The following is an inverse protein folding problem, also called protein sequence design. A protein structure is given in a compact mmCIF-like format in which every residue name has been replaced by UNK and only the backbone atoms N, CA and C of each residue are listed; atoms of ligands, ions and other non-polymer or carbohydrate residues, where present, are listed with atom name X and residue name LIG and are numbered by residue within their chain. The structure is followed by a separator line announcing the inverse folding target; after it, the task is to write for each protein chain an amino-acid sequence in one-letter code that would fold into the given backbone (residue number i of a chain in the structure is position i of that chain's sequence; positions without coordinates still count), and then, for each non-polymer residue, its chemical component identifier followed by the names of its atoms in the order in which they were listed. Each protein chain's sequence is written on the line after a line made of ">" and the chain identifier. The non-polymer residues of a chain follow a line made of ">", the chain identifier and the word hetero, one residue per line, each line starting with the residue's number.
data_IF_494756813598
#
_entry.id   IF_494756813598
#
_cell.length_a   1.000
_cell.length_b   1.000
_cell.length_c   1.000
_cell.angle_alpha   90.00
_cell.angle_beta   90.00
_cell.angle_gamma   90.00
#
_symmetry.space_group_name_H-M   'P 1'
#
loop_
_entity.id
_entity.type
_entity.pdbx_description
1 polymer ?
#
# COMPACT_ATOMS: atom_id res chain seq x y z
N UNK A 1 -6.54 -41.38 27.49
CA UNK A 1 -6.07 -40.11 27.77
C UNK A 1 -5.20 -39.77 25.87
N UNK A 2 -3.85 -40.22 25.36
CA UNK A 2 -3.14 -39.97 24.50
C UNK A 2 -3.90 -39.90 23.10
N UNK A 3 -5.13 -40.63 22.50
CA UNK A 3 -5.77 -40.20 21.33
C UNK A 3 -6.07 -38.39 21.32
N UNK A 4 -6.49 -37.68 22.50
CA UNK A 4 -6.67 -36.19 22.94
C UNK A 4 -5.61 -35.54 23.15
N UNK A 5 -4.41 -35.86 23.58
CA UNK A 5 -2.75 -35.29 23.15
C UNK A 5 -2.34 -35.17 21.69
N UNK A 6 -2.75 -36.32 20.82
CA UNK A 6 -2.47 -36.65 19.70
C UNK A 6 -3.27 -35.48 18.88
N UNK A 7 -4.52 -35.79 19.22
CA UNK A 7 -5.35 -34.88 18.52
C UNK A 7 -5.13 -33.01 18.87
N UNK A 8 -4.69 -32.94 19.76
CA UNK A 8 -4.32 -31.31 20.26
C UNK A 8 -3.17 -31.07 19.24
N UNK A 9 -2.28 -32.12 19.65
CA UNK A 9 -0.97 -31.40 18.90
C UNK A 9 -0.87 -31.62 17.34
N UNK A 10 -2.08 -32.60 16.65
CA UNK A 10 -2.44 -32.65 15.35
C UNK A 10 -3.04 -31.32 15.28
N UNK A 11 -3.93 -30.74 15.60
CA UNK A 11 -4.63 -29.04 15.80
C UNK A 11 -3.11 -28.42 15.85
N UNK A 12 -2.72 -28.49 16.75
CA UNK A 12 -1.75 -27.31 16.97
C UNK A 12 -0.47 -27.32 15.75
N UNK A 13 -0.23 -28.44 15.26
CA UNK A 13 0.85 -28.24 14.55
C UNK A 13 -0.09 -28.39 12.72
N UNK A 14 -1.12 -28.45 12.62
CA UNK A 14 -2.12 -27.88 11.81
C UNK A 14 -2.80 -26.66 11.66
N UNK A 15 -2.96 -26.26 12.54
CA UNK A 15 -3.42 -24.49 12.78
C UNK A 15 -2.14 -23.68 12.70
N UNK A 16 -0.70 -24.19 13.18
CA UNK A 16 0.26 -23.47 13.21
C UNK A 16 0.85 -23.67 11.94
N UNK A 17 0.39 -24.39 10.78
CA UNK A 17 0.92 -24.47 9.20
C UNK A 17 -0.33 -23.59 8.30
N UNK A 18 -1.39 -23.77 8.90
CA UNK A 18 -2.75 -22.93 8.33
C UNK A 18 -2.38 -21.48 8.58
N UNK A 19 -1.87 -21.02 9.44
CA UNK A 19 -1.73 -19.05 10.14
C UNK A 19 -0.08 -18.93 9.36
N UNK A 20 0.83 -20.14 9.24
CA UNK A 20 2.07 -19.77 8.71
C UNK A 20 1.64 -19.41 7.33
N UNK A 21 0.66 -19.67 6.38
CA UNK A 21 0.24 -20.11 4.83
C UNK A 21 -0.71 -18.64 4.77
N UNK A 22 -1.65 -18.22 5.64
CA UNK A 22 -1.97 -17.04 5.95
C UNK A 22 -1.19 -15.36 6.20
N UNK A 23 -0.03 -16.08 6.98
CA UNK A 23 0.91 -15.25 7.13
C UNK A 23 1.63 -14.84 5.91
N UNK A 24 1.97 -15.90 5.16
CA UNK A 24 2.86 -15.83 3.84
C UNK A 24 2.13 -15.37 2.90
N UNK A 25 0.25 -15.53 2.71
CA UNK A 25 -0.06 -14.36 1.66
C UNK A 25 -0.21 -13.58 2.17
N UNK A 26 -0.25 -12.78 3.33
CA UNK A 26 -0.51 -11.30 3.61
C UNK A 26 0.89 -10.66 3.35
N UNK A 27 2.26 -11.31 3.58
CA UNK A 27 3.13 -10.64 2.84
C UNK A 27 3.47 -10.57 1.68
N UNK A 28 2.55 -11.59 0.65
CA UNK A 28 2.46 -11.11 -0.66
C UNK A 28 1.87 -10.41 -1.03
N UNK A 29 0.66 -10.03 -0.68
CA UNK A 29 -0.27 -8.87 -1.14
C UNK A 29 0.24 -7.90 -0.31
N UNK A 30 1.07 -7.50 0.60
CA UNK A 30 2.26 -6.57 1.06
C UNK A 30 2.89 -6.47 -0.36
N UNK A 31 3.81 -7.04 -0.70
CA UNK A 31 4.73 -6.65 -1.78
C UNK A 31 4.07 -6.86 -3.10
N UNK A 32 2.91 -7.38 -3.47
CA UNK A 32 2.49 -6.85 -4.65
C UNK A 32 1.82 -5.49 -4.87
N UNK A 33 1.34 -5.08 -3.58
CA UNK A 33 1.03 -3.39 -3.23
C UNK A 33 2.32 -2.43 -3.77
N UNK A 34 3.35 -3.23 -2.77
CA UNK A 34 4.62 -2.06 -2.61
C UNK A 34 5.20 -2.79 -4.48
N UNK A 35 5.33 -3.43 -4.94
CA UNK A 35 5.70 -3.52 -6.36
C UNK A 35 4.71 -2.82 -7.45
N UNK A 36 3.66 -2.53 -7.27
CA UNK A 36 2.62 -2.39 -8.09
C UNK A 36 3.00 -0.51 -8.24
N UNK A 37 2.80 0.02 -6.71
CA UNK A 37 3.24 1.52 -6.09
C UNK A 37 5.03 2.08 -6.89
N UNK A 38 6.02 1.15 -6.52
CA UNK A 38 7.33 1.53 -6.31
C UNK A 38 7.85 1.26 -8.06
N UNK A 39 7.56 0.00 -8.55
CA UNK A 39 8.26 -0.55 -9.62
C UNK A 39 7.63 -0.69 -10.80
N UNK A 40 6.30 -0.42 -10.78
CA UNK A 40 5.57 -0.82 -12.28
C UNK A 40 5.13 0.98 -12.46
N UNK A 41 5.87 1.02 -14.01
CA UNK A 41 5.94 2.14 -14.66
C UNK A 41 4.89 2.45 -15.23
N UNK A 42 4.61 1.35 -15.98
CA UNK A 42 2.83 1.36 -16.80
C UNK A 42 2.04 1.78 -16.14
N UNK A 43 0.79 2.51 -16.73
CA UNK A 43 -0.25 2.06 -16.21
C UNK A 43 -0.97 1.32 -16.59
N UNK A 44 -1.29 0.67 -15.17
CA UNK A 44 -1.77 -0.47 -14.60
C UNK A 44 -3.25 -0.30 -15.55
N UNK A 45 -3.64 -0.97 -16.87
CA UNK A 45 -4.97 -0.73 -17.29
C UNK A 45 -6.19 -1.44 -16.83
N UNK A 46 -5.56 -2.67 -15.38
CA UNK A 46 -6.62 -2.99 -14.25
C UNK A 46 -6.81 -2.76 -13.03
N UNK A 47 -8.18 -2.78 -12.52
CA UNK A 47 -7.87 -2.34 -11.16
C UNK A 47 -7.37 -3.06 -10.19
N UNK A 48 -7.04 -2.27 -8.94
CA UNK A 48 -6.21 -3.08 -7.78
C UNK A 48 -6.58 -4.78 -7.72
N UNK A 49 -8.05 -4.69 -7.56
CA UNK A 49 -8.66 -6.15 -7.13
C UNK A 49 -8.11 -7.11 -8.33
N UNK A 50 -8.13 -6.80 -9.27
CA UNK A 50 -7.96 -7.91 -10.50
C UNK A 50 -6.47 -7.99 -10.83
N UNK A 51 -6.01 -6.78 -10.32
CA UNK A 51 -3.90 -7.10 -10.21
C UNK A 51 -3.96 -8.35 -9.29
N UNK A 52 -4.37 -8.11 -8.26
CA UNK A 52 -4.07 -8.83 -6.71
C UNK A 52 -4.86 -10.30 -6.99
N UNK A 53 -5.63 -10.60 -7.74
CA UNK A 53 -6.57 -11.62 -7.95
C UNK A 53 -5.68 -12.40 -8.62
N UNK A 54 -5.36 -12.06 -9.79
CA UNK A 54 -4.63 -12.40 -11.03
C UNK A 54 -3.09 -13.20 -10.88
N UNK A 55 -2.74 -11.43 -9.84
CA UNK A 55 -1.31 -12.14 -9.26
C UNK A 55 -0.62 -13.20 -8.35
N UNK A 56 -1.51 -12.90 -7.53
CA UNK A 56 -1.39 -14.19 -6.12
C UNK A 56 -2.78 -15.31 -6.81
N UNK A 57 -3.18 -15.68 -7.64
CA UNK A 57 -4.12 -16.68 -7.64
C UNK A 57 -5.12 -16.72 -6.90
N UNK A 58 -5.95 -15.98 -6.33
CA UNK A 58 -6.87 -16.17 -5.21
C UNK A 58 -8.26 -14.92 -5.53
N UNK A 59 -9.04 -15.27 -4.98
CA UNK A 59 -10.44 -14.45 -5.23
C UNK A 59 -10.47 -13.09 -4.44
N UNK A 60 -10.55 -11.93 -5.25
CA UNK A 60 -10.44 -11.11 -4.04
C UNK A 60 -11.02 -10.54 -2.72
N UNK A 61 -12.09 -11.07 -2.61
CA UNK A 61 -12.69 -11.07 -1.27
C UNK A 61 -11.89 -12.11 -0.39
N UNK A 62 -11.38 -12.77 -0.78
CA UNK A 62 -10.54 -14.04 0.22
C UNK A 62 -9.54 -13.34 0.88
N UNK A 63 -8.85 -12.44 -0.01
CA UNK A 63 -7.39 -11.76 -0.09
C UNK A 63 -7.92 -10.34 0.77
N UNK A 64 -9.35 -9.52 0.73
CA UNK A 64 -9.54 -8.49 1.58
C UNK A 64 -9.92 -8.85 2.85
N UNK A 65 -10.42 -10.07 3.27
CA UNK A 65 -10.88 -10.54 4.24
C UNK A 65 -9.70 -10.88 5.01
N UNK A 66 -8.77 -11.30 4.85
CA UNK A 66 -7.64 -12.21 5.10
C UNK A 66 -6.26 -11.17 5.40
N UNK A 67 -6.67 -9.70 4.88
CA UNK A 67 -5.57 -8.94 4.89
C UNK A 67 -6.46 -8.26 5.54
N UNK A 68 -7.44 -7.81 6.11
CA UNK A 68 -8.09 -7.55 7.23
C UNK A 68 -8.11 -7.58 8.25
N UNK A 69 -8.41 -9.36 8.44
CA UNK A 69 -7.80 -9.82 9.39
C UNK A 69 -6.50 -9.77 10.45
N UNK A 70 -5.89 -10.17 9.69
CA UNK A 70 -3.88 -9.86 9.90
C UNK A 70 -4.00 -8.76 10.06
N UNK A 71 -3.95 -7.44 9.50
CA UNK A 71 -3.50 -6.33 9.39
C UNK A 71 -4.32 -4.89 10.15
N UNK A 72 -5.59 -5.30 10.75
CA UNK A 72 -6.47 -4.42 11.34
C UNK A 72 -6.85 -3.33 9.71
N UNK A 73 -6.90 -3.48 9.29
CA UNK A 73 -6.92 -2.38 8.09
C UNK A 73 -7.15 -3.12 6.90
N UNK A 74 -7.87 -2.40 5.82
CA UNK A 74 -8.24 -3.12 3.94
C UNK A 74 -7.06 -2.66 3.62
N UNK A 75 -6.66 -3.72 2.63
CA UNK A 75 -5.85 -3.87 1.47
C UNK A 75 -5.77 -2.12 0.74
N UNK A 76 -7.25 -1.71 0.27
CA UNK A 76 -7.37 -0.31 -0.04
C UNK A 76 -6.24 0.96 0.51
N UNK A 77 -6.79 0.99 1.91
CA UNK A 77 -6.45 1.36 2.82
C UNK A 77 -4.84 1.64 2.92
N UNK A 78 -3.99 -0.09 2.66
CA UNK A 78 -3.04 -0.01 2.79
C UNK A 78 -1.70 0.59 1.41
N UNK A 79 -2.67 0.05 0.07
CA UNK A 79 -2.51 0.55 -1.21
C UNK A 79 -2.03 2.06 -1.26
N UNK A 80 -3.16 2.60 -0.70
CA UNK A 80 -3.31 4.51 -0.71
C UNK A 80 -2.29 5.23 0.07
N UNK A 81 -2.02 4.33 1.30
CA UNK A 81 -0.88 4.98 2.00
C UNK A 81 0.43 4.70 1.14
N UNK A 82 0.94 3.28 0.74
CA UNK A 82 1.56 3.52 0.00
C UNK A 82 1.82 4.15 -1.20
N UNK A 83 0.83 4.67 -2.04
CA UNK A 83 0.82 5.75 -2.76
C UNK A 83 0.69 6.94 -2.58
N UNK A 84 0.05 7.68 -1.57
CA UNK A 84 0.63 8.53 -0.70
C UNK A 84 2.20 9.10 -0.14
N UNK A 85 2.45 7.68 0.27
CA UNK A 85 4.26 8.32 0.59
C UNK A 85 4.97 8.47 -0.51
N UNK A 86 4.43 7.54 -1.74
CA UNK A 86 5.18 7.84 -3.10
C UNK A 86 5.41 9.35 -3.69
N UNK A 87 3.87 9.78 -3.50
CA UNK A 87 3.49 11.17 -3.90
C UNK A 87 4.69 11.68 -3.21
N UNK A 88 4.27 12.08 -1.68
CA UNK A 88 5.18 12.76 -0.96
C UNK A 88 6.63 12.75 -1.12
N UNK A 89 7.96 11.30 -1.75
CA UNK A 89 8.98 11.38 -2.57
C UNK A 89 9.29 12.18 -3.78
N UNK A 90 8.02 11.80 -4.64
CA UNK A 90 8.12 12.33 -6.11
C UNK A 90 7.98 14.26 -5.86
N UNK A 91 7.11 14.85 -4.46
CA UNK A 91 7.27 16.26 -4.58
C UNK A 91 8.50 16.55 -3.80
N UNK A 92 9.07 16.00 -2.94
CA UNK A 92 10.41 16.16 -2.22
C UNK A 92 11.35 16.05 -3.28
N UNK A 93 11.69 14.89 -4.31
CA UNK A 93 12.59 15.13 -5.26
C UNK A 93 12.62 16.44 -6.30
N UNK A 94 11.55 17.10 -6.29
CA UNK A 94 11.44 18.10 -7.10
C UNK A 94 11.54 18.27 -8.29
N UNK A 95 11.48 17.47 -8.88
CA UNK A 95 11.74 16.76 -11.17
C UNK A 95 10.58 16.89 -10.98
N UNK A 96 9.32 16.75 -10.70
CA UNK A 96 7.67 16.74 -11.70
C UNK A 96 7.04 17.52 -10.98
N UNK A 97 6.47 18.33 -11.66
CA UNK A 97 4.89 18.93 -11.32
C UNK A 97 3.87 18.36 -10.39
N UNK A 98 2.92 18.85 -10.13
CA UNK A 98 1.39 18.01 -10.07
C UNK A 98 0.75 17.56 -11.03
N UNK A 99 0.78 17.49 -11.84
CA UNK A 99 -0.21 17.02 -13.17
C UNK A 99 1.23 16.13 -13.84
N UNK A 100 2.19 16.12 -13.65
CA UNK A 100 3.03 14.77 -13.99
C UNK A 100 2.75 13.96 -13.03
N UNK A 101 2.82 14.09 -11.27
CA UNK A 101 3.32 13.35 -10.65
C UNK A 101 1.20 12.74 -10.86
N UNK A 102 -0.18 13.07 -10.96
CA UNK A 102 -0.97 12.84 -11.28
C UNK A 102 -1.33 12.00 -11.99
N UNK A 103 -0.11 12.14 -13.25
CA UNK A 103 -0.53 11.19 -14.44
C UNK A 103 0.49 10.12 -14.08
N UNK A 104 1.63 9.79 -13.81
CA UNK A 104 2.39 8.84 -13.43
C UNK A 104 1.82 7.67 -12.14
N UNK A 105 1.33 8.59 -11.44
CA UNK A 105 0.77 7.76 -10.19
C UNK A 105 -0.96 6.94 -10.05
N UNK A 106 -1.49 7.43 -11.74
CA UNK A 106 -2.54 7.15 -12.76
C UNK A 106 -3.63 7.83 -11.51
N UNK A 107 -3.65 9.28 -11.23
CA UNK A 107 -4.97 10.15 -10.51
C UNK A 107 -5.77 10.74 -12.26
N UNK A 108 -7.15 10.48 -12.36
CA UNK A 108 -8.02 10.88 -12.85
C UNK A 108 -7.75 12.36 -12.78
N UNK A 109 -7.10 13.38 -12.41
CA UNK A 109 -6.90 14.63 -12.15
C UNK A 109 -5.67 14.82 -11.01
N UNK A 110 -5.06 16.23 -11.41
CA UNK A 110 -4.71 16.92 -9.92
C UNK A 110 -5.46 17.12 -8.96
N UNK A 111 -6.74 17.16 -8.74
CA UNK A 111 -8.17 17.57 -7.97
C UNK A 111 -8.23 16.41 -7.10
N UNK A 112 -8.19 15.22 -7.75
CA UNK A 112 -8.13 13.79 -7.25
C UNK A 112 -7.36 13.17 -6.79
N UNK A 113 -6.18 13.42 -6.88
CA UNK A 113 -4.64 13.26 -6.39
C UNK A 113 -4.66 14.61 -5.03
N UNK A 114 -5.48 15.61 -5.10
CA UNK A 114 -4.90 16.57 -4.34
C UNK A 114 -6.09 16.42 -3.12
N UNK A 115 -6.79 15.71 -3.44
CA UNK A 115 -8.10 15.73 -2.10
C UNK A 115 -7.60 13.91 -1.77
N UNK A 116 -6.56 13.34 -2.18
CA UNK A 116 -6.68 12.15 -1.48
C UNK A 116 -5.66 12.62 -0.64
N UNK A 117 -4.82 13.11 -1.14
CA UNK A 117 -2.97 13.40 -0.65
C UNK A 117 -3.77 14.42 0.86
N UNK A 118 -4.37 15.31 0.61
CA UNK A 118 -5.12 16.15 1.69
C UNK A 118 -5.82 14.77 3.16
N UNK A 119 -6.72 14.33 2.43
CA UNK A 119 -7.36 13.07 3.23
C UNK A 119 -6.20 12.32 3.83
N UNK A 120 -5.23 12.12 3.53
CA UNK A 120 -4.35 11.25 4.17
C UNK A 120 -3.48 11.86 4.92
N UNK A 121 -2.90 12.91 4.41
CA UNK A 121 -1.66 13.59 5.04
C UNK A 121 -2.04 14.83 6.05
N UNK A 122 -3.28 15.14 5.70
CA UNK A 122 -3.82 16.79 6.68
C UNK A 122 -3.90 17.95 6.02
N UNK A 123 -2.30 17.94 4.47
CA UNK A 123 -2.37 18.86 4.12
C UNK A 123 -2.14 18.92 2.30
N UNK A 124 -2.54 19.96 1.79
CA UNK A 124 -2.70 19.88 0.16
C UNK A 124 -0.81 19.58 -0.17
N UNK A 125 -0.82 18.92 -1.27
CA UNK A 125 0.49 18.40 -1.78
C UNK A 125 1.50 20.20 -2.19
N UNK A 126 0.74 21.08 -2.35
CA UNK A 126 1.67 22.32 -2.67
C UNK A 126 1.91 23.07 -1.32
N UNK A 127 1.15 22.64 -0.03
CA UNK A 127 1.43 23.54 1.42
C UNK A 127 2.30 22.56 1.62
N UNK A 128 2.13 21.24 1.70
CA UNK A 128 3.43 20.14 1.73
C UNK A 128 4.98 20.43 0.74
N UNK A 129 4.91 21.21 -0.13
CA UNK A 129 5.90 21.45 -0.60
C UNK A 129 6.73 22.61 -0.39
N UNK A 130 5.86 23.19 -0.23
CA UNK A 130 6.23 24.72 0.39
C UNK A 130 7.20 24.55 1.72
N UNK A 131 6.69 23.72 2.84
CA UNK A 131 6.86 23.77 3.87
C UNK A 131 8.27 23.32 3.83
N UNK A 132 8.88 22.02 3.03
CA UNK A 132 9.81 21.57 2.83
C UNK A 132 10.87 22.83 1.94
N UNK A 133 10.68 23.60 1.45
CA UNK A 133 11.57 24.60 0.88
C UNK A 133 12.01 25.66 2.09
N UNK A 134 10.92 25.89 2.68
CA UNK A 134 11.02 26.72 4.03
C UNK A 134 12.38 25.82 4.89
N UNK A 135 12.02 24.73 4.87
CA UNK A 135 13.52 23.63 6.07
C UNK A 135 14.70 23.92 5.24
N UNK A 136 14.75 23.71 3.81
CA UNK A 136 15.62 24.07 3.30
C UNK A 136 16.69 25.06 3.77
N UNK A 137 15.88 26.36 3.20
CA UNK A 137 16.09 27.67 3.27
C UNK A 137 17.28 27.89 4.41
N UNK A 138 16.15 27.50 5.74
CA UNK A 138 16.81 27.49 7.58
C UNK A 138 18.32 26.90 7.86
N UNK A 139 18.26 25.62 6.67
CA UNK A 139 19.59 24.92 6.81
C UNK A 139 20.70 25.32 6.01
N UNK A 140 20.40 26.22 4.86
CA UNK A 140 21.73 26.55 4.23
C UNK A 140 21.90 28.28 5.06
N UNK A 141 21.11 28.55 5.88
CA UNK A 141 21.61 30.05 6.38
C UNK A 141 22.74 30.04 7.62
N UNK A 142 22.71 28.29 7.76
CA UNK A 142 23.43 28.44 9.10
C UNK A 142 25.20 27.70 8.79
#
# INVERSE_FOLDING_TARGET
>A
EQVKRLKSNLLKSGLEILDDKKSILVEKIKSAIVELVHYTEEQIKVNLSDYLSEKLNYDYTYLANLFSEVKGTTIEKFYLNHKIEKVKELIIYDELNLSEIAYKMHYSSVAHLSNQFKKFTGLTPSHFKELRNKRRDTLEDV
#
